data_IF_212899116806
#
_entry.id   IF_212899116806
#
_cell.length_a   1.000
_cell.length_b   1.000
_cell.length_c   1.000
_cell.angle_alpha   90.00
_cell.angle_beta   90.00
_cell.angle_gamma   90.00
#
_symmetry.space_group_name_H-M   'P 1'
#
loop_
_entity.id
_entity.type
_entity.pdbx_description
1 polymer ?
#
# COMPACT_ATOMS: atom_id res chain seq x y z
N UNK A 1 4.98 71.99 10.80
CA UNK A 1 6.07 71.69 9.41
C UNK A 1 5.08 70.23 8.97
N UNK A 2 4.08 70.72 8.16
CA UNK A 2 4.29 70.14 6.57
C UNK A 2 4.39 69.53 6.02
N UNK A 3 3.24 68.65 5.92
CA UNK A 3 2.81 67.28 5.13
C UNK A 3 4.54 66.68 3.39
N UNK A 4 4.23 65.47 3.81
CA UNK A 4 4.52 64.69 2.23
C UNK A 4 4.10 63.80 2.50
N UNK A 5 2.66 63.57 2.12
CA UNK A 5 1.57 62.02 0.99
C UNK A 5 2.20 62.07 0.04
N UNK A 6 2.60 60.71 -0.43
CA UNK A 6 3.32 60.54 -2.13
C UNK A 6 1.89 59.95 -2.31
N UNK A 7 2.04 59.99 -3.82
CA UNK A 7 0.37 59.80 -4.75
C UNK A 7 0.62 58.30 -5.13
N UNK A 8 -0.86 57.57 -5.18
CA UNK A 8 -1.23 56.59 -5.57
C UNK A 8 -0.96 56.86 -7.32
N UNK A 9 -0.24 55.98 -7.99
CA UNK A 9 -0.38 55.68 -9.45
C UNK A 9 -1.90 55.11 -9.57
N UNK A 10 -2.83 55.64 -10.42
CA UNK A 10 -4.04 54.81 -11.19
C UNK A 10 -3.38 54.48 -12.33
N UNK A 11 -4.07 53.46 -12.70
CA UNK A 11 -3.65 53.03 -14.09
C UNK A 11 -4.95 53.04 -14.85
N UNK A 12 -5.75 53.32 -16.28
CA UNK A 12 -6.86 53.10 -16.49
C UNK A 12 -7.14 52.09 -17.34
N UNK A 13 -8.44 51.84 -16.91
CA UNK A 13 -9.25 50.55 -17.32
C UNK A 13 -9.91 51.11 -18.77
N UNK A 14 -9.39 50.55 -19.76
CA UNK A 14 -9.82 50.37 -21.33
C UNK A 14 -9.33 48.85 -21.72
N UNK A 15 -10.23 48.42 -22.84
CA UNK A 15 -10.19 47.22 -23.28
C UNK A 15 -10.10 45.71 -23.40
N UNK A 16 -11.26 45.21 -22.66
CA UNK A 16 -11.11 43.46 -23.12
C UNK A 16 -12.65 43.69 -22.96
N UNK A 17 -13.63 43.33 -24.23
CA UNK A 17 -14.55 42.99 -24.55
C UNK A 17 -13.70 42.03 -25.35
N UNK A 18 -14.88 40.52 -25.76
CA UNK A 18 -14.60 39.68 -27.08
C UNK A 18 -13.79 38.56 -27.10
N UNK A 19 -13.79 37.48 -26.38
CA UNK A 19 -13.96 36.07 -27.27
C UNK A 19 -14.59 35.00 -26.36
N UNK A 20 -15.69 34.73 -26.57
CA UNK A 20 -16.77 34.14 -26.31
C UNK A 20 -16.19 32.93 -26.90
N UNK A 21 -15.12 32.15 -26.71
CA UNK A 21 -15.15 30.44 -26.76
C UNK A 21 -16.43 29.50 -26.66
N UNK A 22 -17.22 28.80 -27.19
CA UNK A 22 -17.63 27.91 -26.68
C UNK A 22 -16.97 26.83 -25.98
N UNK A 23 -18.04 26.05 -24.81
CA UNK A 23 -17.61 25.38 -23.69
C UNK A 23 -17.07 24.17 -24.58
N UNK A 24 -15.67 23.84 -25.12
CA UNK A 24 -15.26 22.45 -25.54
C UNK A 24 -15.53 21.77 -24.34
N UNK A 25 -16.68 20.24 -24.65
CA UNK A 25 -16.63 19.22 -24.23
C UNK A 25 -15.80 18.71 -23.29
N UNK A 26 -16.01 18.44 -22.07
CA UNK A 26 -14.77 18.24 -21.37
C UNK A 26 -15.27 16.76 -21.16
N UNK A 27 -13.74 15.76 -21.77
CA UNK A 27 -14.00 14.66 -21.80
C UNK A 27 -14.82 13.82 -20.22
N UNK A 28 -15.33 12.63 -20.38
CA UNK A 28 -15.96 12.43 -19.17
C UNK A 28 -14.67 12.12 -18.24
N UNK A 29 -13.37 11.53 -19.37
CA UNK A 29 -12.44 11.06 -18.08
C UNK A 29 -11.67 12.05 -17.59
N UNK A 30 -11.61 13.53 -18.40
CA UNK A 30 -10.86 14.82 -17.48
C UNK A 30 -11.83 15.22 -16.36
N UNK A 31 -13.05 15.01 -16.13
CA UNK A 31 -14.18 15.17 -14.78
C UNK A 31 -13.73 14.31 -13.80
N UNK A 32 -13.43 12.77 -14.32
CA UNK A 32 -12.85 11.88 -13.12
C UNK A 32 -11.96 12.02 -12.45
N UNK A 33 -10.73 12.55 -13.78
CA UNK A 33 -8.99 12.76 -12.96
C UNK A 33 -9.04 14.67 -12.13
N UNK A 34 -10.19 15.32 -12.00
CA UNK A 34 -10.40 16.61 -11.49
C UNK A 34 -11.07 16.28 -10.70
N UNK A 35 -12.20 15.26 -10.28
CA UNK A 35 -12.65 14.84 -9.36
C UNK A 35 -11.47 13.94 -8.29
N UNK A 36 -11.00 13.40 -8.54
CA UNK A 36 -9.89 12.93 -7.50
C UNK A 36 -8.39 13.49 -7.63
N UNK A 37 -8.19 14.50 -8.16
CA UNK A 37 -7.40 15.34 -7.76
C UNK A 37 -6.99 16.44 -6.67
N UNK A 38 -8.67 16.54 -5.92
CA UNK A 38 -8.64 17.28 -4.97
C UNK A 38 -9.45 16.16 -3.24
N UNK A 39 -9.82 15.11 -3.88
CA UNK A 39 -10.39 14.63 -2.99
C UNK A 39 -9.76 13.16 -2.74
N UNK A 40 -8.43 12.95 -2.00
CA UNK A 40 -7.70 11.86 -1.93
C UNK A 40 -8.82 10.95 -1.52
N UNK A 41 -9.50 9.90 -1.99
CA UNK A 41 -10.30 8.78 -1.65
C UNK A 41 -9.57 8.07 -0.26
N UNK A 42 -10.28 7.50 0.61
CA UNK A 42 -9.41 7.03 1.58
C UNK A 42 -9.40 6.11 0.95
N UNK A 43 -8.51 4.76 1.50
CA UNK A 43 -7.68 3.62 0.54
C UNK A 43 -8.91 2.47 1.15
N UNK A 44 -9.85 2.53 2.06
CA UNK A 44 -11.12 2.05 2.71
C UNK A 44 -11.90 2.39 1.94
N UNK A 45 -12.23 3.63 0.93
CA UNK A 45 -13.31 3.90 0.26
C UNK A 45 -13.25 3.36 -1.35
N UNK A 46 -11.64 2.72 -2.23
CA UNK A 46 -11.62 2.06 -2.90
C UNK A 46 -11.29 0.98 -3.03
N UNK A 47 -10.64 0.61 -1.88
CA UNK A 47 -10.67 -0.77 -1.84
C UNK A 47 -11.38 -1.80 -1.00
N UNK A 48 -11.43 -3.00 -0.75
CA UNK A 48 -11.42 -3.89 0.17
C UNK A 48 -10.79 -4.97 0.14
N UNK A 49 -11.00 -5.80 1.69
CA UNK A 49 -10.58 -7.00 1.85
C UNK A 49 -11.60 -8.12 1.55
N UNK A 50 -11.26 -9.29 0.73
CA UNK A 50 -12.60 -10.40 0.58
C UNK A 50 -11.44 -11.45 0.43
N UNK A 51 -12.20 -12.73 0.95
CA UNK A 51 -11.31 -13.82 0.59
C UNK A 51 -11.13 -14.32 -1.28
N UNK A 52 -9.64 -14.34 -1.24
CA UNK A 52 -8.93 -14.76 -2.22
C UNK A 52 -9.18 -16.07 -2.84
N UNK A 53 -9.45 -16.64 -3.94
CA UNK A 53 -9.70 -18.01 -4.66
C UNK A 53 -8.28 -18.78 -4.38
N UNK A 54 -7.39 -18.11 -4.36
CA UNK A 54 -6.10 -18.86 -4.02
C UNK A 54 -5.46 -19.11 -2.55
N UNK A 55 -4.85 -17.83 -2.21
CA UNK A 55 -4.45 -17.82 -0.73
C UNK A 55 -5.13 -16.82 0.16
N UNK A 56 -5.97 -17.48 1.18
CA UNK A 56 -6.39 -16.69 2.50
C UNK A 56 -7.47 -15.63 1.75
N UNK A 57 -6.69 -14.37 2.52
CA UNK A 57 -7.57 -13.07 1.68
C UNK A 57 -7.03 -12.17 0.79
N UNK A 58 -7.58 -11.40 0.07
CA UNK A 58 -6.84 -10.44 -1.13
C UNK A 58 -7.42 -9.39 -0.82
N UNK A 59 -6.79 -8.56 -1.51
CA UNK A 59 -7.30 -6.78 -2.04
C UNK A 59 -7.96 -6.42 -2.92
N UNK A 60 -9.16 -6.14 -3.16
CA UNK A 60 -9.73 -6.15 -4.21
C UNK A 60 -10.00 -4.94 -4.74
N UNK A 61 -10.46 -4.11 -5.70
CA UNK A 61 -10.57 -2.93 -6.06
C UNK A 61 -12.40 -2.95 -6.71
N UNK A 62 -12.96 -1.82 -5.54
CA UNK A 62 -14.22 -1.30 -5.98
C UNK A 62 -14.65 -0.66 -7.07
N UNK A 63 -13.84 -0.07 -7.54
CA UNK A 63 -14.10 1.17 -9.14
C UNK A 63 -12.72 0.52 -9.99
N UNK A 64 -12.69 0.63 -11.18
CA UNK A 64 -11.97 1.05 -12.14
C UNK A 64 -10.88 1.99 -11.99
N UNK A 65 -9.55 1.81 -12.22
CA UNK A 65 -8.49 2.03 -11.91
C UNK A 65 -7.15 1.92 -13.15
N UNK A 66 -7.14 3.22 -13.77
CA UNK A 66 -5.95 3.13 -14.71
C UNK A 66 -4.63 3.20 -14.47
N UNK A 67 -4.03 3.00 -15.15
CA UNK A 67 -2.67 2.82 -15.18
C UNK A 67 -1.88 3.95 -14.54
N UNK A 68 -1.35 3.68 -13.48
CA UNK A 68 -0.49 4.56 -12.82
C UNK A 68 -1.30 5.83 -11.83
N UNK A 69 -2.22 5.20 -11.22
CA UNK A 69 -2.70 5.42 -10.35
C UNK A 69 -2.53 5.07 -8.45
N UNK A 70 -1.89 5.85 -7.95
CA UNK A 70 -1.77 5.54 -6.52
C UNK A 70 -3.18 5.45 -5.53
N UNK A 71 -3.50 4.11 -5.45
CA UNK A 71 -4.51 3.49 -5.19
C UNK A 71 -4.00 2.70 -3.63
N UNK A 72 -3.29 2.61 -2.63
CA UNK A 72 -2.74 3.45 -1.49
C UNK A 72 -1.54 3.73 -0.99
N UNK A 73 -1.77 5.06 0.00
CA UNK A 73 -1.00 5.64 0.81
C UNK A 73 -1.40 4.92 2.20
N UNK A 74 -0.59 4.27 2.77
CA UNK A 74 -1.00 4.15 4.53
C UNK A 74 0.29 3.91 5.05
N UNK A 75 -0.31 4.12 6.64
CA UNK A 75 1.33 4.20 7.74
C UNK A 75 0.82 2.80 8.31
N UNK A 76 1.66 2.38 9.00
CA UNK A 76 1.71 1.05 9.62
C UNK A 76 0.98 1.20 10.81
N UNK A 77 0.23 -0.06 11.31
CA UNK A 77 0.04 0.25 12.44
C UNK A 77 0.54 -0.63 13.35
N UNK A 78 1.37 -1.27 12.92
CA UNK A 78 2.50 -1.83 13.80
C UNK A 78 4.12 -2.03 13.30
N UNK A 79 5.03 -1.35 14.27
CA UNK A 79 6.30 -1.13 13.55
C UNK A 79 7.13 -1.61 14.68
N UNK A 80 7.82 -3.19 14.25
CA UNK A 80 9.16 -3.54 15.29
C UNK A 80 10.12 -4.18 14.86
N UNK A 81 11.44 -4.03 15.72
CA UNK A 81 12.55 -4.71 15.10
C UNK A 81 12.52 -5.87 15.27
N UNK A 82 12.24 -6.79 14.21
CA UNK A 82 12.12 -8.37 13.50
C UNK A 82 13.33 -9.28 13.26
N UNK A 83 14.34 -8.60 12.71
CA UNK A 83 15.73 -9.14 12.25
C UNK A 83 17.19 -8.46 13.01
N UNK A 84 18.18 -9.47 13.70
CA UNK A 84 18.94 -9.00 14.41
C UNK A 84 20.36 -8.83 12.49
N UNK A 85 20.77 -7.26 12.99
CA UNK A 85 22.21 -7.32 13.13
C UNK A 85 22.87 -8.18 13.80
N UNK A 86 22.95 -8.97 14.10
CA UNK A 86 24.30 -9.87 15.06
C UNK A 86 23.59 -9.55 16.44
N UNK A 87 22.63 -9.77 17.24
CA UNK A 87 22.21 -10.24 18.64
C UNK A 87 21.41 -9.08 18.90
N UNK A 88 20.35 -8.22 18.24
CA UNK A 88 19.21 -7.78 19.15
C UNK A 88 18.05 -8.66 19.33
N UNK A 89 17.49 -8.11 20.38
CA UNK A 89 16.02 -8.57 20.84
C UNK A 89 14.77 -7.83 19.64
N UNK A 90 14.47 -9.27 19.52
CA UNK A 90 12.90 -9.43 18.63
C UNK A 90 12.02 -8.26 19.49
N UNK A 91 11.54 -7.10 19.28
CA UNK A 91 10.43 -6.87 19.81
C UNK A 91 9.12 -6.38 19.79
N UNK A 92 8.53 -7.75 18.69
CA UNK A 92 7.38 -7.42 18.56
C UNK A 92 6.30 -7.77 19.48
N UNK A 93 6.63 -8.40 20.17
CA UNK A 93 5.86 -8.85 21.99
C UNK A 93 5.61 -7.18 22.09
N UNK A 94 6.67 -6.66 23.01
CA UNK A 94 6.60 -5.10 23.05
C UNK A 94 5.72 -4.10 22.70
N UNK A 95 6.28 -4.46 21.53
CA UNK A 95 5.71 -3.60 20.69
C UNK A 95 4.18 -3.65 20.33
N UNK A 96 3.46 -5.11 20.22
CA UNK A 96 2.19 -5.35 20.69
C UNK A 96 1.66 -4.69 21.90
N UNK A 97 2.18 -5.12 22.92
CA UNK A 97 1.77 -4.09 24.50
C UNK A 97 1.57 -3.33 24.79
N UNK A 98 2.34 -2.34 24.13
CA UNK A 98 2.59 -1.02 23.90
C UNK A 98 1.22 -0.34 23.14
N UNK A 99 1.50 -0.72 21.88
CA UNK A 99 0.18 -0.39 20.86
C UNK A 99 -1.15 -0.28 21.72
N UNK A 100 -1.59 0.75 20.94
CA UNK A 100 -2.91 1.16 21.58
C UNK A 100 -4.06 0.32 21.56
N UNK A 101 -5.43 0.28 22.30
CA UNK A 101 -6.08 -1.11 22.75
C UNK A 101 -6.85 -0.90 21.34
N UNK A 102 -7.02 -0.12 20.83
CA UNK A 102 -7.60 0.42 19.45
C UNK A 102 -7.09 -0.21 17.92
N UNK A 103 -6.10 0.04 18.01
CA UNK A 103 -5.30 -0.82 17.09
C UNK A 103 -5.20 -2.79 17.09
N UNK A 104 -5.01 -2.83 18.39
CA UNK A 104 -4.85 -3.67 18.81
C UNK A 104 -6.31 -4.39 18.49
N UNK A 105 -7.08 -3.91 18.55
CA UNK A 105 -8.36 -4.62 18.19
C UNK A 105 -9.08 -4.62 16.98
N UNK A 106 -8.44 -3.34 15.91
CA UNK A 106 -8.54 -3.37 14.83
C UNK A 106 -7.68 -4.91 13.91
N UNK A 107 -6.46 -4.87 14.40
CA UNK A 107 -5.47 -6.02 14.10
C UNK A 107 -6.15 -7.43 14.25
N UNK A 108 -7.10 -7.78 15.54
CA UNK A 108 -7.42 -8.58 15.83
C UNK A 108 -8.69 -9.19 14.70
N UNK A 109 -9.50 -8.20 14.22
CA UNK A 109 -10.15 -8.24 13.08
C UNK A 109 -9.79 -8.20 11.75
N UNK A 110 -8.73 -7.90 11.67
CA UNK A 110 -8.35 -8.16 10.05
C UNK A 110 -7.83 -9.18 9.86
N UNK A 111 -6.53 -9.84 11.11
CA UNK A 111 -5.74 -10.89 10.63
C UNK A 111 -6.06 -11.79 12.06
N UNK A 112 -6.92 -13.01 11.59
CA UNK A 112 -7.05 -13.93 12.18
C UNK A 112 -6.62 -15.08 13.04
N UNK A 113 -5.24 -14.88 12.54
CA UNK A 113 -4.18 -15.09 13.46
C UNK A 113 -3.51 -14.86 14.55
N UNK A 114 -4.43 -13.52 14.59
CA UNK A 114 -4.16 -12.92 15.83
C UNK A 114 -5.47 -12.59 16.65
N UNK A 115 -6.47 -13.31 16.56
CA UNK A 115 -7.49 -14.00 17.11
C UNK A 115 -7.31 -14.40 18.80
N UNK A 116 -6.07 -14.69 18.87
CA UNK A 116 -5.96 -15.44 20.42
C UNK A 116 -5.12 -15.01 21.08
N UNK A 117 -4.29 -13.99 20.20
CA UNK A 117 -3.32 -13.44 20.88
C UNK A 117 -3.97 -11.84 21.81
N UNK A 118 -3.68 -11.71 23.21
CA UNK A 118 -3.93 -10.95 24.16
C UNK A 118 -4.04 -9.63 23.77
N UNK A 119 -5.41 -8.97 23.96
CA UNK A 119 -5.04 -7.10 23.88
C UNK A 119 -4.92 -6.94 25.31
N UNK A 120 -4.92 -5.38 24.96
CA UNK A 120 -5.42 -4.40 26.18
C UNK A 120 -3.90 -4.37 27.10
N UNK A 121 -3.05 -4.82 26.92
CA UNK A 121 -1.59 -4.56 27.42
C UNK A 121 -1.38 -5.93 28.73
N UNK A 122 -2.28 -7.16 27.92
CA UNK A 122 -2.20 -8.25 29.36
C UNK A 122 -1.25 -9.31 28.77
N UNK A 123 -0.76 -9.75 30.07
CA UNK A 123 0.64 -10.64 30.02
C UNK A 123 0.66 -11.61 28.44
N UNK A 124 1.69 -11.38 27.74
CA UNK A 124 1.97 -12.57 26.82
C UNK A 124 2.93 -13.74 26.90
N UNK A 125 2.05 -15.10 27.11
CA UNK A 125 2.66 -16.34 27.24
C UNK A 125 3.36 -16.36 26.42
N UNK A 126 4.29 -17.72 26.24
CA UNK A 126 5.17 -17.99 25.13
C UNK A 126 4.59 -18.40 24.01
N UNK A 127 3.72 -18.70 24.10
CA UNK A 127 2.70 -19.77 22.68
C UNK A 127 2.61 -17.81 22.13
N UNK A 128 1.80 -16.78 22.02
CA UNK A 128 1.59 -15.91 21.89
C UNK A 128 2.90 -14.90 21.41
N UNK A 129 3.73 -14.77 21.96
CA UNK A 129 5.00 -14.56 21.55
C UNK A 129 5.35 -14.89 20.02
N UNK A 130 5.67 -16.54 19.96
CA UNK A 130 5.86 -17.21 18.71
C UNK A 130 4.48 -16.77 17.70
N UNK A 131 3.58 -16.34 18.03
CA UNK A 131 2.47 -16.54 17.02
C UNK A 131 2.36 -15.10 16.43
N UNK A 132 3.11 -13.87 17.36
CA UNK A 132 3.46 -12.60 16.85
C UNK A 132 4.54 -12.61 15.98
N UNK A 133 5.84 -13.62 16.28
CA UNK A 133 6.76 -13.96 15.62
C UNK A 133 7.02 -14.11 13.88
N UNK A 134 5.83 -15.20 13.53
CA UNK A 134 5.39 -15.46 12.29
C UNK A 134 4.70 -15.14 11.76
N UNK A 135 3.88 -14.12 12.72
CA UNK A 135 2.77 -13.14 11.93
C UNK A 135 3.11 -12.16 11.50
N UNK A 136 4.85 -11.79 11.64
CA UNK A 136 5.46 -10.62 11.06
C UNK A 136 5.97 -11.24 9.85
N UNK A 137 6.54 -12.39 10.00
CA UNK A 137 7.38 -12.83 8.89
C UNK A 137 6.33 -12.88 7.11
N UNK A 138 5.31 -12.96 7.91
CA UNK A 138 4.17 -13.76 6.82
C UNK A 138 3.72 -12.32 6.19
N UNK A 139 3.24 -11.55 6.91
CA UNK A 139 2.66 -9.97 6.61
C UNK A 139 3.02 -8.72 6.99
N UNK A 140 4.42 -9.15 6.84
CA UNK A 140 5.44 -7.95 7.36
C UNK A 140 6.10 -7.09 5.91
N UNK A 141 6.23 -5.79 5.98
CA UNK A 141 6.79 -5.04 5.13
C UNK A 141 8.30 -4.85 5.63
N UNK A 142 9.32 -5.19 4.80
CA UNK A 142 10.74 -4.67 5.75
C UNK A 142 11.31 -3.66 4.53
N UNK A 143 11.66 -2.62 5.47
CA UNK A 143 12.46 -1.45 5.38
C UNK A 143 13.47 -1.88 4.39
N UNK A 144 14.15 -0.94 3.81
CA UNK A 144 15.29 -1.23 3.15
C UNK A 144 16.33 -2.07 3.73
N UNK A 145 16.66 -1.67 5.01
CA UNK A 145 17.70 -2.13 5.48
C UNK A 145 17.32 -3.44 6.49
N UNK A 146 16.23 -4.20 6.07
CA UNK A 146 15.92 -5.16 6.95
C UNK A 146 16.02 -5.00 8.62
N UNK A 147 16.28 -3.85 9.61
CA UNK A 147 16.06 -3.98 10.77
C UNK A 147 14.53 -3.30 11.18
N UNK A 148 13.97 -3.25 10.36
CA UNK A 148 12.49 -3.03 11.04
C UNK A 148 11.58 -3.67 10.13
N UNK A 149 10.55 -4.32 10.35
CA UNK A 149 9.01 -5.00 9.92
C UNK A 149 7.95 -4.07 10.48
N UNK A 150 7.15 -3.85 9.12
CA UNK A 150 5.85 -2.86 9.04
C UNK A 150 4.63 -3.81 8.91
N UNK A 151 3.67 -3.56 9.67
CA UNK A 151 2.29 -4.01 9.16
C UNK A 151 1.44 -3.07 8.75
N UNK A 152 0.76 -3.33 7.71
CA UNK A 152 -0.45 -2.76 7.20
C UNK A 152 -1.68 -2.93 7.29
N UNK A 153 -3.07 -2.44 7.49
CA UNK A 153 -3.81 -3.05 7.42
C UNK A 153 -4.26 -3.58 6.10
N UNK A 154 -4.26 -2.75 5.07
CA UNK A 154 -4.78 -3.35 3.75
C UNK A 154 -3.16 -3.72 3.02
N UNK A 155 -2.52 -3.47 3.12
CA UNK A 155 -1.48 -3.55 2.59
C UNK A 155 -0.70 -5.29 2.49
N UNK A 156 -0.84 -5.54 3.63
CA UNK A 156 -0.44 -6.82 4.16
C UNK A 156 -1.61 -7.69 3.52
N UNK A 157 -2.23 -7.40 3.05
CA UNK A 157 -3.36 -8.47 2.39
C UNK A 157 -3.35 -8.61 0.84
N UNK A 158 -2.57 -7.70 0.39
CA UNK A 158 -2.84 -7.73 -1.05
C UNK A 158 -1.19 -9.26 -1.33
N UNK A 159 -1.93 -9.89 -2.03
CA UNK A 159 -1.22 -11.48 -2.45
C UNK A 159 -0.13 -11.22 -3.54
N UNK A 160 0.67 -12.07 -3.26
CA UNK A 160 1.97 -12.24 -4.70
C UNK A 160 1.72 -12.41 -6.06
N UNK A 161 2.18 -11.80 -6.37
CA UNK A 161 2.60 -11.98 -7.78
C UNK A 161 3.84 -12.21 -8.52
N UNK A 162 4.08 -13.23 -9.74
CA UNK A 162 5.68 -12.68 -10.14
C UNK A 162 5.88 -11.49 -10.78
N UNK A 163 6.82 -11.13 -10.90
CA UNK A 163 6.86 -9.46 -11.95
C UNK A 163 5.90 -9.43 -13.41
N UNK A 164 6.12 -10.75 -14.08
CA UNK A 164 4.92 -10.58 -15.20
C UNK A 164 3.65 -10.70 -15.14
N UNK A 165 3.19 -10.78 -13.53
CA UNK A 165 1.62 -11.00 -13.16
C UNK A 165 1.24 -9.77 -12.76
N UNK A 166 2.07 -9.19 -11.67
CA UNK A 166 1.99 -8.15 -10.92
C UNK A 166 1.10 -6.87 -11.69
N UNK A 167 0.09 -6.04 -10.92
CA UNK A 167 -0.50 -5.01 -11.35
C UNK A 167 -0.13 -3.70 -10.71
N UNK A 168 0.55 -3.96 -9.96
CA UNK A 168 1.06 -2.93 -9.02
C UNK A 168 2.59 -3.08 -8.19
N UNK A 169 2.96 -2.27 -8.22
CA UNK A 169 4.18 -1.75 -7.28
C UNK A 169 4.11 -1.39 -6.16
N UNK A 170 4.72 -1.33 -5.19
CA UNK A 170 4.84 -0.58 -3.95
C UNK A 170 6.21 -0.46 -3.49
N UNK A 171 6.31 1.07 -2.67
CA UNK A 171 7.56 1.62 -2.03
C UNK A 171 7.13 1.77 -0.45
N UNK A 172 8.15 1.63 0.37
CA UNK A 172 8.16 1.86 1.46
C UNK A 172 8.89 2.77 1.70
N UNK A 173 8.44 3.86 2.86
CA UNK A 173 9.22 5.30 3.25
C UNK A 173 10.60 4.89 4.14
N UNK A 174 11.60 5.03 3.84
CA UNK A 174 12.67 4.95 4.86
C UNK A 174 12.78 5.86 6.27
N UNK A 175 11.83 6.91 6.16
CA UNK A 175 11.94 7.90 7.19
C UNK A 175 10.48 7.78 7.88
N UNK A 176 10.55 8.13 8.96
CA UNK A 176 9.52 8.22 9.94
C UNK A 176 8.15 9.16 8.84
N UNK A 177 6.80 8.75 8.56
CA UNK A 177 6.34 7.32 9.47
C UNK A 177 6.12 6.10 8.73
N UNK A 178 7.19 5.94 8.04
CA UNK A 178 7.36 4.47 7.07
C UNK A 178 5.98 4.51 6.38
N UNK A 179 5.35 5.46 5.69
CA UNK A 179 4.40 5.22 4.84
C UNK A 179 4.69 3.99 3.85
N UNK A 180 3.85 2.80 3.37
CA UNK A 180 3.55 2.52 2.14
C UNK A 180 2.97 2.96 1.14
N UNK A 181 3.12 3.23 -0.21
CA UNK A 181 2.54 3.50 -1.50
C UNK A 181 2.39 2.37 -2.50
N UNK A 182 1.21 2.48 -2.94
CA UNK A 182 1.43 1.12 -3.87
C UNK A 182 0.24 2.31 -5.46
N UNK A 183 1.04 2.09 -6.24
CA UNK A 183 0.55 2.26 -7.63
C UNK A 183 0.40 1.42 -8.55
N UNK A 184 -0.72 1.25 -9.29
CA UNK A 184 -0.85 0.41 -10.18
C UNK A 184 0.34 0.73 -11.39
N UNK A 185 0.48 -0.35 -11.58
CA UNK A 185 1.22 -0.16 -13.64
C UNK A 185 0.72 -1.28 -14.65
N UNK A 186 -0.59 -1.66 -14.21
CA UNK A 186 -1.71 -1.69 -15.11
C UNK A 186 -3.17 -1.29 -15.02
N UNK A 187 -4.25 -1.57 -15.75
CA UNK A 187 -5.31 -0.92 -15.61
C UNK A 187 -6.04 -1.76 -14.79
N UNK A 188 -6.81 -1.53 -13.59
CA UNK A 188 -7.49 -3.01 -12.66
C UNK A 188 -9.17 -2.19 -13.03
N UNK A 189 -9.77 -3.43 -12.87
CA UNK A 189 -11.42 -3.20 -13.23
C UNK A 189 -11.80 -3.19 -11.66
N UNK A 190 -13.31 -2.82 -11.53
CA UNK A 190 -14.08 -3.00 -10.11
C UNK A 190 -14.13 -4.83 -9.77
N UNK A 191 -13.77 -5.06 -8.87
CA UNK A 191 -14.18 -6.46 -8.39
C UNK A 191 -12.43 -7.05 -8.55
N UNK A 192 -11.45 -6.60 -9.46
CA UNK A 192 -10.51 -7.11 -9.60
C UNK A 192 -9.54 -6.96 -8.54
N UNK A 193 -8.26 -8.18 -8.15
CA UNK A 193 -7.35 -8.39 -7.04
C UNK A 193 -6.57 -7.61 -7.63
N UNK A 194 -6.02 -6.75 -6.60
CA UNK A 194 -4.53 -6.19 -6.52
C UNK A 194 -3.15 -7.10 -6.15
N UNK A 195 -2.34 -7.17 -7.07
CA UNK A 195 -1.21 -7.98 -6.66
C UNK A 195 0.40 -7.11 -7.01
N UNK A 196 1.06 -7.16 -5.98
CA UNK A 196 2.15 -7.14 -6.06
C UNK A 196 3.23 -8.23 -5.79
N UNK A 197 4.48 -7.67 -6.92
CA UNK A 197 5.74 -8.67 -6.38
C UNK A 197 6.23 -8.31 -5.21
N UNK A 198 6.47 -9.77 -3.75
CA UNK A 198 6.91 -9.34 -2.91
C UNK A 198 8.82 -9.51 -3.01
N UNK A 199 9.40 -9.41 -4.14
CA UNK A 199 10.72 -9.42 -4.34
C UNK A 199 11.57 -10.62 -3.25
N UNK A 200 10.69 -12.20 -2.97
CA UNK A 200 11.18 -12.70 -2.15
C UNK A 200 10.37 -14.02 -2.57
N UNK A 201 10.54 -14.92 -2.40
CA UNK A 201 10.31 -16.35 -2.78
C UNK A 201 9.76 -16.66 -1.92
N UNK A 202 8.30 -17.04 -2.09
CA UNK A 202 6.93 -17.35 -1.11
C UNK A 202 6.75 -18.90 -1.43
N UNK A 203 6.48 -20.08 -0.42
CA UNK A 203 6.48 -20.44 -0.38
C UNK A 203 4.73 -21.22 -1.21
N UNK A 204 3.93 -20.16 -1.70
CA UNK A 204 2.78 -21.05 -2.35
C UNK A 204 2.60 -20.19 -3.61
N UNK A 205 3.98 -19.91 -4.29
CA UNK A 205 4.36 -19.11 -5.46
C UNK A 205 3.23 -18.29 -5.75
N UNK A 206 2.86 -17.88 -7.20
CA UNK A 206 2.59 -16.76 -7.75
C UNK A 206 0.94 -17.04 -7.76
N UNK A 207 0.48 -16.12 -7.41
CA UNK A 207 -1.03 -16.48 -7.16
C UNK A 207 -2.06 -16.83 -8.51
N UNK A 208 -1.50 -16.40 -10.00
CA UNK A 208 -2.03 -16.36 -11.03
C UNK A 208 -1.20 -17.15 -11.74
N UNK A 209 0.25 -17.76 -11.35
CA UNK A 209 0.88 -18.62 -11.91
C UNK A 209 1.18 -20.22 -11.28
N UNK A 210 -0.14 -20.22 -9.92
CA UNK A 210 0.63 -21.16 -8.83
C UNK A 210 1.81 -21.59 -8.60
N UNK A 211 2.42 -22.63 -7.46
CA UNK A 211 3.38 -23.05 -7.34
C UNK A 211 4.41 -23.05 -8.50
N UNK A 212 5.41 -22.24 -8.81
CA UNK A 212 6.07 -23.05 -9.99
C UNK A 212 7.17 -24.07 -9.55
N UNK A 213 6.44 -25.27 -10.00
CA UNK A 213 6.94 -26.44 -10.42
C UNK A 213 7.94 -26.59 -10.26
N UNK A 214 9.48 -27.00 -9.79
CA UNK A 214 10.85 -27.14 -10.00
C UNK A 214 11.01 -27.42 -12.08
N UNK A 215 10.44 -27.48 -12.42
CA UNK A 215 10.14 -28.01 -14.07
C UNK A 215 9.92 -26.96 -15.10
N UNK A 216 9.34 -26.34 -14.32
CA UNK A 216 9.22 -24.58 -15.68
C UNK A 216 10.27 -23.89 -15.25
N UNK A 217 11.15 -23.74 -14.55
CA UNK A 217 12.75 -22.91 -14.62
C UNK A 217 13.46 -23.06 -15.99
N UNK A 218 13.59 -24.74 -16.61
CA UNK A 218 14.18 -24.87 -17.64
C UNK A 218 13.55 -24.47 -19.02
N UNK A 219 11.87 -23.87 -18.91
CA UNK A 219 12.00 -23.23 -20.12
C UNK A 219 11.52 -21.60 -19.98
N UNK A 220 12.07 -20.84 -18.93
CA UNK A 220 12.26 -19.64 -19.15
C UNK A 220 13.53 -19.24 -19.58
N UNK A 221 14.39 -19.98 -19.78
CA UNK A 221 15.68 -19.75 -20.03
C UNK A 221 16.36 -20.55 -21.76
N UNK A 222 15.34 -21.02 -22.34
CA UNK A 222 15.79 -22.00 -23.31
C UNK A 222 15.18 -20.97 -24.57
N UNK A 223 14.16 -19.87 -24.69
CA UNK A 223 14.25 -18.77 -25.73
C UNK A 223 14.66 -17.50 -25.57
N UNK A 224 15.43 -17.25 -26.76
CA UNK A 224 16.29 -15.89 -26.38
C UNK A 224 17.90 -16.29 -27.12
N UNK A 225 18.36 -16.25 -28.11
CA UNK A 225 19.28 -15.82 -28.53
C UNK A 225 20.33 -16.87 -28.43
N UNK A 226 20.68 -17.41 -29.86
CA UNK A 226 21.38 -17.31 -31.17
C UNK A 226 21.49 -17.56 -32.65
N UNK A 227 21.22 -16.21 -33.31
CA UNK A 227 21.83 -16.43 -34.80
C UNK A 227 23.48 -16.77 -34.43
#
# INVERSE_FOLDING_TARGET
MVDYVQPETYLPEKERLLSIAAPSSISHDEKLQQQTSGNQLRNWDALEIQAAGVCGNGVFAKFDFERGHKIIVERPILSCIHWMLRNGLRTVSQDWMTLPLENQQQMTSYFSRLKDVPIGGKTLLPQHKKVLEKFIEEYGFWDPQRARAHIYLLVSHINHACISCANAEQWTDSSYPHRITVKLVKPVKAGQEIFINYNRKTPFGCALCGPLSFRDRVKAFGCGIFK
#
